data_IF_688665869077
#
_entry.id   IF_688665869077
#
_cell.length_a   1.000
_cell.length_b   1.000
_cell.length_c   1.000
_cell.angle_alpha   90.00
_cell.angle_beta   90.00
_cell.angle_gamma   90.00
#
_symmetry.space_group_name_H-M   'P 1'
#
loop_
_entity.id
_entity.type
_entity.pdbx_description
1 polymer ?
#
# COMPACT_ATOMS: atom_id res chain seq x y z
N UNK A 1 -14.28 16.29 -20.25
CA UNK A 1 -15.61 15.86 -19.74
C UNK A 1 -16.40 15.07 -20.93
N UNK A 2 -16.03 13.57 -20.77
CA UNK A 2 -16.48 12.91 -21.98
C UNK A 2 -18.20 11.81 -21.38
N UNK A 3 -19.14 12.05 -22.41
CA UNK A 3 -20.42 11.37 -22.07
C UNK A 3 -20.37 10.19 -22.83
N UNK A 4 -21.01 9.26 -22.35
CA UNK A 4 -20.86 7.92 -22.77
C UNK A 4 -22.63 7.31 -22.16
N UNK A 5 -23.44 6.85 -23.05
CA UNK A 5 -24.66 5.93 -22.29
C UNK A 5 -24.12 3.92 -22.61
N UNK A 6 -24.12 3.82 -21.59
CA UNK A 6 -24.24 2.28 -21.47
C UNK A 6 -25.53 1.65 -20.46
N UNK A 7 -25.59 0.00 -21.02
CA UNK A 7 -26.55 -0.76 -20.69
C UNK A 7 -26.14 -1.47 -19.70
N UNK A 8 -27.03 -2.27 -18.92
CA UNK A 8 -26.67 -3.40 -17.64
C UNK A 8 -25.91 -4.30 -18.71
N UNK A 9 -24.88 -4.44 -18.19
CA UNK A 9 -23.45 -5.73 -18.82
C UNK A 9 -22.92 -5.55 -20.19
N UNK A 10 -22.87 -3.78 -20.33
CA UNK A 10 -21.84 -2.81 -20.56
C UNK A 10 -20.63 -2.56 -20.58
N UNK A 11 -19.35 -2.76 -20.89
CA UNK A 11 -18.11 -2.13 -20.04
C UNK A 11 -17.79 -0.87 -20.57
N UNK A 12 -17.05 0.25 -20.30
CA UNK A 12 -15.89 1.21 -20.64
C UNK A 12 -14.52 1.09 -20.23
N UNK A 13 -14.04 1.25 -21.10
CA UNK A 13 -12.27 1.01 -20.50
C UNK A 13 -11.91 2.85 -20.80
N UNK A 14 -10.79 2.49 -19.96
CA UNK A 14 -10.13 3.97 -19.71
C UNK A 14 -8.48 3.55 -19.50
N UNK A 15 -7.92 4.06 -20.50
CA UNK A 15 -6.60 3.42 -21.26
C UNK A 15 -6.50 2.34 -20.93
N UNK A 16 -4.66 1.44 -20.70
CA UNK A 16 -5.07 -0.12 -20.34
C UNK A 16 -5.32 -0.91 -19.53
N UNK A 17 -5.13 0.04 -18.63
CA UNK A 17 -5.25 -1.03 -16.68
C UNK A 17 -6.77 -0.83 -16.06
N UNK A 18 -8.12 0.25 -16.83
CA UNK A 18 -9.07 0.52 -16.04
C UNK A 18 -10.17 -0.12 -16.47
N UNK A 19 -11.18 -0.79 -16.21
CA UNK A 19 -12.61 -1.49 -17.04
C UNK A 19 -13.62 -0.70 -15.91
N UNK A 20 -14.50 -0.30 -16.46
CA UNK A 20 -15.49 0.15 -15.19
C UNK A 20 -16.49 -0.71 -16.34
N UNK A 21 -17.68 -1.35 -15.37
CA UNK A 21 -18.71 -2.30 -15.69
C UNK A 21 -20.13 -1.71 -15.70
N UNK A 22 -21.33 -1.74 -16.15
CA UNK A 22 -22.58 -1.31 -15.50
C UNK A 22 -23.10 -3.08 -14.82
N UNK A 23 -23.39 -3.07 -14.08
CA UNK A 23 -23.49 -4.54 -13.42
C UNK A 23 -25.21 -4.28 -13.23
N UNK A 24 -25.65 -3.41 -12.47
CA UNK A 24 -27.04 -3.48 -11.98
C UNK A 24 -27.72 -1.99 -12.61
N UNK A 25 -28.95 -1.73 -13.14
CA UNK A 25 -29.85 -0.50 -13.14
C UNK A 25 -31.06 -0.94 -12.41
N UNK A 26 -31.45 0.07 -11.62
CA UNK A 26 -33.12 -0.58 -11.07
C UNK A 26 -33.13 0.77 -10.40
N UNK A 27 -33.97 1.16 -10.91
CA UNK A 27 -34.90 2.71 -10.95
C UNK A 27 -33.39 4.08 -11.06
N UNK A 28 -33.57 4.46 -9.76
CA UNK A 28 -32.53 5.47 -9.69
C UNK A 28 -30.82 5.03 -9.44
N UNK A 29 -30.38 4.10 -8.92
CA UNK A 29 -29.16 3.64 -8.48
C UNK A 29 -28.60 2.04 -9.55
N UNK A 30 -27.23 2.94 -9.97
CA UNK A 30 -26.81 1.77 -10.56
C UNK A 30 -25.73 1.26 -9.82
N UNK A 31 -25.63 -0.14 -10.15
CA UNK A 31 -24.43 -1.04 -9.43
C UNK A 31 -23.21 -0.58 -10.77
N UNK A 32 -22.10 0.03 -9.92
CA UNK A 32 -20.80 -0.13 -11.18
C UNK A 32 -19.66 -0.83 -9.98
N UNK A 33 -19.26 -1.36 -11.17
CA UNK A 33 -18.37 -2.28 -11.03
C UNK A 33 -16.77 -1.78 -11.71
N UNK A 34 -15.82 -1.45 -10.46
CA UNK A 34 -14.67 -0.70 -11.47
C UNK A 34 -13.16 -2.05 -10.97
N UNK A 35 -13.01 -1.99 -12.20
CA UNK A 35 -11.62 -2.90 -12.70
C UNK A 35 -10.51 -2.10 -12.51
N UNK A 36 -9.50 -2.04 -11.64
CA UNK A 36 -8.24 -1.14 -11.93
C UNK A 36 -7.14 -2.10 -11.01
N UNK A 37 -5.86 -1.87 -11.23
CA UNK A 37 -4.56 -2.26 -10.50
C UNK A 37 -4.75 -1.41 -9.11
N UNK A 38 -3.87 -1.88 -8.25
CA UNK A 38 -3.77 -1.33 -6.83
C UNK A 38 -2.81 -0.32 -6.90
N UNK A 39 -2.27 0.00 -7.79
CA UNK A 39 -2.01 1.64 -7.62
C UNK A 39 -2.79 3.24 -7.82
N UNK A 40 -4.24 2.79 -8.72
CA UNK A 40 -5.07 3.54 -9.26
C UNK A 40 -5.84 3.49 -7.37
N UNK A 41 -5.91 4.69 -7.13
CA UNK A 41 -6.66 5.05 -5.86
C UNK A 41 -8.00 5.40 -6.69
N UNK A 42 -9.06 4.34 -6.23
CA UNK A 42 -10.54 4.48 -6.48
C UNK A 42 -11.10 5.30 -5.15
N UNK A 43 -11.71 6.11 -5.10
CA UNK A 43 -12.90 6.78 -3.96
C UNK A 43 -13.87 7.19 -4.82
N UNK A 44 -15.22 7.31 -4.10
CA UNK A 44 -16.67 7.68 -3.83
C UNK A 44 -16.48 9.42 -3.62
N UNK A 45 -17.14 9.58 -4.47
CA UNK A 45 -17.23 11.58 -4.96
C UNK A 45 -17.38 12.28 -3.58
N UNK A 46 -17.90 11.67 -2.88
CA UNK A 46 -18.67 12.31 -1.85
C UNK A 46 -17.61 12.51 -0.90
N UNK A 47 -16.48 11.29 -0.88
CA UNK A 47 -15.13 11.52 0.42
C UNK A 47 -13.91 12.01 -0.51
N UNK A 48 -14.03 12.47 -1.83
CA UNK A 48 -12.46 13.38 -1.92
C UNK A 48 -12.10 14.47 -1.41
N UNK A 49 -13.31 15.58 -0.62
CA UNK A 49 -12.89 16.44 -0.22
C UNK A 49 -12.43 15.99 1.40
N UNK A 50 -12.32 14.99 1.62
CA UNK A 50 -11.71 14.61 3.48
C UNK A 50 -9.78 14.00 2.76
N UNK A 51 -9.61 13.94 2.03
CA UNK A 51 -8.03 13.32 1.46
C UNK A 51 -7.24 14.33 0.92
N UNK A 52 -7.63 15.53 0.13
CA UNK A 52 -6.86 16.53 -0.50
C UNK A 52 -6.29 17.18 0.81
N UNK A 53 -6.67 17.22 2.58
CA UNK A 53 -6.24 17.61 3.16
C UNK A 53 -5.42 17.30 4.07
N UNK A 54 -4.93 16.20 3.85
CA UNK A 54 -4.11 15.47 4.37
C UNK A 54 -2.65 14.29 3.34
N UNK A 55 -2.59 14.92 2.46
CA UNK A 55 -1.76 14.99 1.59
C UNK A 55 -0.17 15.76 2.22
N UNK A 56 0.08 15.39 3.66
CA UNK A 56 1.19 15.58 4.29
C UNK A 56 2.39 15.88 3.56
N UNK A 57 2.65 17.15 3.11
CA UNK A 57 4.54 17.05 2.67
C UNK A 57 5.25 16.14 3.13
N UNK A 58 5.63 15.12 3.08
CA UNK A 58 6.70 14.48 3.86
C UNK A 58 7.92 15.53 3.06
N UNK A 59 8.47 16.34 4.08
CA UNK A 59 9.77 17.37 3.67
C UNK A 59 10.93 16.13 3.25
N UNK A 60 11.08 16.28 2.03
CA UNK A 60 12.14 15.08 1.61
C UNK A 60 13.36 15.71 2.46
N UNK A 61 13.95 14.79 3.42
CA UNK A 61 15.48 14.68 3.52
C UNK A 61 16.35 14.64 2.91
N UNK A 62 16.81 16.29 2.76
CA UNK A 62 17.66 16.28 1.86
C UNK A 62 18.63 16.08 2.63
N UNK A 63 19.69 15.16 1.75
CA UNK A 63 20.47 14.31 2.55
C UNK A 63 21.97 15.25 1.88
N UNK A 64 22.23 16.27 2.84
CA UNK A 64 23.37 16.59 3.14
C UNK A 64 23.76 16.30 4.26
N UNK A 65 25.19 15.53 4.13
CA UNK A 65 26.48 16.13 4.50
C UNK A 65 27.45 14.66 4.88
N UNK A 66 28.39 15.14 3.93
CA UNK A 66 29.42 14.92 3.73
C UNK A 66 30.67 14.86 5.59
N UNK A 67 30.80 13.19 5.99
CA UNK A 67 31.69 12.63 7.02
C UNK A 67 32.18 11.71 6.68
N UNK A 68 33.48 11.77 6.19
CA UNK A 68 34.32 10.24 6.01
C UNK A 68 34.72 10.69 7.51
N UNK A 69 34.39 8.96 8.50
CA UNK A 69 34.95 8.87 9.51
C UNK A 69 35.46 7.68 9.46
N UNK A 70 36.83 7.82 9.29
CA UNK A 70 38.04 6.52 9.02
C UNK A 70 37.88 6.21 10.13
N UNK A 71 37.42 4.73 10.79
CA UNK A 71 37.91 4.08 11.89
C UNK A 71 38.68 3.31 11.92
N UNK A 72 40.15 4.07 12.24
CA UNK A 72 41.45 2.93 12.72
C UNK A 72 41.34 1.96 13.67
N UNK A 73 42.02 1.11 13.54
CA UNK A 73 41.94 -0.33 14.33
C UNK A 73 42.63 0.07 15.90
N UNK A 74 41.52 -0.37 16.80
CA UNK A 74 41.91 -0.57 17.85
C UNK A 74 40.83 -1.50 18.87
N UNK A 75 41.82 -2.88 19.14
CA UNK A 75 40.53 -3.41 19.94
C UNK A 75 40.19 -3.25 21.06
N UNK A 76 38.87 -3.59 21.58
CA UNK A 76 38.54 -4.27 23.03
C UNK A 76 37.58 -5.31 23.26
N UNK A 77 37.72 -5.87 24.00
CA UNK A 77 37.12 -7.12 24.05
C UNK A 77 35.67 -7.42 24.59
N UNK A 78 35.03 -7.80 23.83
CA UNK A 78 33.18 -8.38 24.31
C UNK A 78 33.31 -9.28 25.68
N UNK A 79 32.53 -9.01 26.70
CA UNK A 79 32.09 -9.68 27.61
C UNK A 79 30.93 -11.02 27.14
N UNK A 80 31.56 -11.88 27.12
CA UNK A 80 30.22 -13.20 26.63
C UNK A 80 29.42 -12.97 27.79
N UNK A 81 27.89 -12.94 27.19
CA UNK A 81 27.03 -13.22 27.85
C UNK A 81 26.51 -14.40 28.10
N UNK A 82 26.32 -15.01 29.44
CA UNK A 82 26.34 -16.54 29.12
C UNK A 82 24.58 -16.50 29.61
N UNK A 83 24.36 -17.36 28.49
CA UNK A 83 22.61 -17.76 28.17
C UNK A 83 22.31 -19.06 29.22
N UNK A 84 21.70 -19.11 30.06
CA UNK A 84 21.75 -20.63 30.79
C UNK A 84 20.31 -21.07 29.81
N UNK A 85 20.87 -22.56 29.29
CA UNK A 85 19.89 -23.36 28.70
C UNK A 85 18.28 -23.46 29.60
N UNK A 86 17.27 -23.86 28.68
CA UNK A 86 16.05 -24.49 29.00
C UNK A 86 16.02 -25.17 27.81
N UNK A 87 16.65 -26.50 27.47
CA UNK A 87 15.85 -27.75 26.17
C UNK A 87 14.88 -27.95 27.49
N UNK A 88 13.67 -28.09 27.04
CA UNK A 88 12.60 -29.37 27.14
C UNK A 88 12.22 -29.80 26.02
N UNK A 89 12.67 -31.49 26.01
CA UNK A 89 12.43 -32.23 25.07
C UNK A 89 11.10 -32.84 24.83
N UNK A 90 10.50 -32.60 23.67
CA UNK A 90 9.72 -33.99 22.92
C UNK A 90 8.59 -35.27 23.92
N UNK A 91 7.55 -34.83 23.85
CA UNK A 91 7.12 -36.67 23.86
C UNK A 91 6.06 -36.41 22.74
N UNK A 92 6.79 -37.62 21.78
CA UNK A 92 5.68 -38.27 21.00
C UNK A 92 5.39 -39.29 21.38
N UNK A 93 4.03 -39.75 21.74
CA UNK A 93 3.31 -41.00 22.48
C UNK A 93 2.52 -41.06 21.37
N UNK A 94 2.08 -42.91 20.95
CA UNK A 94 1.01 -43.14 20.02
C UNK A 94 0.72 -42.91 18.52
#
# INVERSE_FOLDING_TARGET
MLVLSRKANESIQIGDNVTVEIRRIAGNRVTVAINAPRDVRILRGELKQTVEEFEIELPEESQSDDHAYSVSHSRVAMPRLHTPFAENHVKAVG
#
